data_IF_298913429884
#
_entry.id   IF_298913429884
#
_cell.length_a   1.000
_cell.length_b   1.000
_cell.length_c   1.000
_cell.angle_alpha   90.00
_cell.angle_beta   90.00
_cell.angle_gamma   90.00
#
_symmetry.space_group_name_H-M   'P 1'
#
loop_
_entity.id
_entity.type
_entity.pdbx_description
1 polymer ?
#
# COMPACT_ATOMS: atom_id res chain seq x y z
N UNK A 1 -6.02 -12.50 -16.86
CA UNK A 1 -4.47 -12.55 -16.08
C UNK A 1 -4.28 -13.14 -14.99
N UNK A 2 -3.61 -14.21 -14.46
CA UNK A 2 -3.56 -14.54 -13.09
C UNK A 2 -2.81 -13.29 -12.06
N UNK A 3 -3.54 -13.78 -10.80
CA UNK A 3 -3.19 -12.73 -10.14
C UNK A 3 -1.47 -13.53 -9.03
N UNK A 4 -0.84 -13.35 -9.13
CA UNK A 4 0.45 -13.71 -8.60
C UNK A 4 0.26 -14.58 -6.84
N UNK A 5 0.58 -15.59 -6.52
CA UNK A 5 0.64 -15.96 -5.06
C UNK A 5 1.37 -14.65 -3.83
N UNK A 6 1.44 -15.47 -3.24
CA UNK A 6 2.58 -14.56 -1.90
C UNK A 6 3.85 -15.20 -2.59
N UNK A 7 4.68 -16.04 -2.72
CA UNK A 7 6.13 -16.12 -3.20
C UNK A 7 6.29 -15.70 -4.25
N UNK A 8 5.34 -15.84 -5.32
CA UNK A 8 5.66 -14.80 -6.54
C UNK A 8 5.93 -13.91 -6.53
N UNK A 9 4.83 -12.73 -6.06
CA UNK A 9 5.18 -11.77 -5.79
C UNK A 9 6.02 -11.19 -4.87
N UNK A 10 6.57 -11.27 -3.46
CA UNK A 10 7.59 -11.30 -2.74
C UNK A 10 9.25 -11.15 -3.47
N UNK A 11 9.37 -12.43 -4.66
CA UNK A 11 10.37 -12.54 -5.56
C UNK A 11 10.41 -11.36 -6.85
N UNK A 12 9.31 -10.99 -7.09
CA UNK A 12 9.60 -9.65 -7.89
C UNK A 12 9.78 -8.55 -7.20
N UNK A 13 9.21 -8.45 -5.90
CA UNK A 13 9.00 -6.87 -5.51
C UNK A 13 10.57 -6.47 -4.22
N UNK A 14 11.26 -7.89 -3.83
CA UNK A 14 11.68 -7.58 -2.86
C UNK A 14 12.90 -6.91 -2.36
N UNK A 15 13.56 -6.79 -4.45
CA UNK A 15 14.52 -5.92 -4.34
C UNK A 15 14.26 -4.71 -4.89
N UNK A 16 12.88 -3.65 -4.71
CA UNK A 16 13.08 -2.70 -4.79
C UNK A 16 11.90 -2.14 -3.39
N UNK A 17 11.42 -2.69 -3.01
CA UNK A 17 10.78 -2.22 -1.66
C UNK A 17 10.91 -2.92 -0.27
N UNK A 18 10.99 -2.13 1.10
CA UNK A 18 10.75 -3.25 2.01
C UNK A 18 9.85 -3.81 2.10
N UNK A 19 9.27 -4.69 3.04
CA UNK A 19 8.18 -5.41 2.72
C UNK A 19 7.76 -5.45 4.37
N UNK A 20 6.90 -5.34 4.78
CA UNK A 20 5.98 -5.99 5.67
C UNK A 20 5.29 -6.65 5.29
N UNK A 21 4.62 -7.57 6.29
CA UNK A 21 3.89 -8.91 6.27
C UNK A 21 2.98 -8.71 7.57
N UNK A 22 1.60 -8.61 7.42
CA UNK A 22 0.87 -8.98 8.62
C UNK A 22 0.03 -10.28 8.54
N UNK A 23 0.34 -11.14 9.90
CA UNK A 23 -0.62 -12.65 9.22
C UNK A 23 -1.82 -12.66 10.50
N UNK A 24 -2.83 -13.12 10.06
CA UNK A 24 -3.87 -13.58 10.95
C UNK A 24 -4.64 -14.36 10.89
N UNK A 25 -4.84 -15.56 11.51
CA UNK A 25 -5.22 -17.01 10.40
C UNK A 25 -4.78 -17.31 10.03
N UNK A 26 -5.45 -17.88 8.73
CA UNK A 26 -4.89 -17.66 7.37
C UNK A 26 -4.63 -17.35 6.66
N UNK A 27 -4.65 -15.40 7.06
CA UNK A 27 -4.52 -14.38 6.09
C UNK A 27 -3.52 -13.88 6.08
N UNK A 28 -2.90 -13.24 5.11
CA UNK A 28 -1.52 -12.70 5.21
C UNK A 28 -2.13 -11.19 4.33
N UNK A 29 -1.67 -9.91 4.76
CA UNK A 29 -1.37 -8.08 4.13
C UNK A 29 0.12 -8.34 4.12
N UNK A 30 0.06 -8.08 2.54
CA UNK A 30 1.72 -7.54 2.18
C UNK A 30 1.19 -5.97 2.34
N UNK A 31 2.68 -5.11 3.13
CA UNK A 31 2.60 -3.79 3.22
C UNK A 31 3.76 -3.54 2.24
N UNK A 32 3.84 -2.28 1.75
CA UNK A 32 5.89 -2.10 0.83
C UNK A 32 5.63 -0.52 0.92
N UNK A 33 6.70 -0.22 1.44
CA UNK A 33 7.13 1.34 1.94
C UNK A 33 6.96 2.08 0.38
N UNK A 34 7.05 1.94 -0.61
CA UNK A 34 6.61 1.87 -2.16
C UNK A 34 5.45 2.19 -2.13
N UNK A 35 5.25 3.75 -1.83
CA UNK A 35 4.17 4.48 -2.31
C UNK A 35 2.76 3.77 -1.37
N UNK A 36 3.84 3.26 0.22
CA UNK A 36 3.01 3.33 1.29
C UNK A 36 1.71 2.44 0.97
N UNK A 37 1.75 1.65 0.43
CA UNK A 37 0.82 0.55 0.27
C UNK A 37 0.71 -0.66 0.59
N UNK A 38 -0.82 -1.04 0.56
CA UNK A 38 -1.51 -2.53 0.85
C UNK A 38 -1.49 -3.53 -0.74
N UNK A 39 -0.10 -3.67 -0.70
CA UNK A 39 -0.05 -4.56 -2.31
C UNK A 39 -0.82 -6.21 -2.64
N UNK A 40 -1.02 -6.76 -1.44
CA UNK A 40 -1.62 -7.77 -1.41
C UNK A 40 -2.00 -8.52 -0.55
N UNK A 41 -3.08 -9.28 -0.52
CA UNK A 41 -4.33 -9.91 0.26
C UNK A 41 -4.47 -11.29 -0.09
N UNK A 42 -4.09 -12.41 1.41
CA UNK A 42 -3.68 -13.50 0.47
C UNK A 42 -4.49 -14.34 1.68
N UNK A 43 -5.28 -15.23 1.37
CA UNK A 43 -5.74 -16.55 2.48
C UNK A 43 -4.67 -17.73 1.62
N UNK A 44 -4.16 -18.58 2.85
CA UNK A 44 -3.42 -19.65 2.41
C UNK A 44 -2.47 -19.55 1.83
N UNK A 45 -1.65 -18.57 1.18
CA UNK A 45 -0.82 -17.89 -0.05
C UNK A 45 -1.21 -17.93 -1.64
N UNK A 46 -2.75 -18.40 -1.87
CA UNK A 46 -3.21 -18.63 -2.28
C UNK A 46 -3.10 -17.08 -3.35
N UNK A 47 -4.20 -16.96 -4.70
CA UNK A 47 -4.24 -15.80 -5.38
C UNK A 47 -4.36 -14.87 -4.51
N UNK A 48 -3.33 -13.73 -4.80
CA UNK A 48 -3.62 -12.00 -4.29
C UNK A 48 -4.97 -12.03 -4.73
N UNK A 49 -5.63 -11.38 -3.78
CA UNK A 49 -7.25 -10.74 -3.31
C UNK A 49 -7.00 -9.47 -4.68
N UNK A 50 -5.78 -8.71 -4.64
CA UNK A 50 -5.88 -7.51 -4.97
C UNK A 50 -5.44 -7.19 -6.77
N UNK A 51 -5.74 -6.61 -7.39
CA UNK A 51 -5.39 -6.69 -8.55
C UNK A 51 -3.70 -6.41 -7.94
N UNK A 52 -2.62 -6.69 -9.20
CA UNK A 52 -1.13 -6.37 -9.48
C UNK A 52 -0.51 -6.44 -11.47
N UNK A 53 0.03 -5.36 -11.06
CA UNK A 53 0.35 -4.75 -12.45
C UNK A 53 1.27 -5.86 -12.84
N UNK A 54 1.14 -6.87 -14.24
CA UNK A 54 1.77 -8.29 -14.52
C UNK A 54 2.81 -7.62 -14.39
N UNK A 55 3.44 -6.33 -15.08
CA UNK A 55 4.94 -6.13 -15.44
C UNK A 55 5.58 -5.36 -14.00
N UNK A 56 4.78 -5.37 -12.99
CA UNK A 56 5.41 -4.91 -11.78
C UNK A 56 6.90 -4.94 -11.13
N UNK A 57 7.62 -5.51 -12.00
CA UNK A 57 9.37 -5.12 -11.88
C UNK A 57 9.88 -3.55 -12.57
N UNK A 58 8.91 -3.50 -13.85
CA UNK A 58 9.11 -2.90 -15.08
C UNK A 58 8.75 -1.44 -14.35
N UNK A 59 7.48 -1.32 -13.85
CA UNK A 59 6.56 -0.08 -13.34
C UNK A 59 7.24 -0.07 -12.19
N UNK A 60 8.04 -0.99 -10.86
CA UNK A 60 8.73 -0.42 -10.12
C UNK A 60 10.16 -0.07 -10.09
N UNK A 61 10.81 -0.48 -11.58
CA UNK A 61 12.08 0.41 -12.02
C UNK A 61 12.05 1.68 -12.85
N UNK A 62 10.69 1.74 -13.66
CA UNK A 62 10.43 3.23 -13.52
C UNK A 62 10.08 4.50 -12.24
N UNK A 63 10.15 3.73 -11.74
CA UNK A 63 9.17 4.78 -10.93
C UNK A 63 8.08 5.15 -10.80
N UNK A 64 7.26 4.23 -11.45
CA UNK A 64 5.77 4.63 -11.30
C UNK A 64 5.17 4.27 -10.58
N UNK A 65 3.57 4.70 -10.23
CA UNK A 65 3.15 4.70 -9.16
C UNK A 65 1.58 3.78 -9.82
N UNK A 66 2.30 2.95 -10.99
CA UNK A 66 1.05 1.97 -11.01
C UNK A 66 0.49 -0.11 -11.09
N UNK A 67 1.72 0.09 -9.48
CA UNK A 67 1.92 -1.26 -9.11
C UNK A 67 0.89 -2.26 -8.82
N UNK A 68 -0.58 -1.37 -8.32
CA UNK A 68 -1.23 -1.93 -8.32
C UNK A 68 -1.59 -2.10 -6.51
N UNK A 69 -2.33 -2.52 -6.00
CA UNK A 69 -2.66 -2.75 -4.38
C UNK A 69 -4.09 -2.11 -4.06
N UNK A 70 -4.17 -1.74 -3.22
CA UNK A 70 -4.78 -0.62 -2.24
C UNK A 70 -4.18 0.78 -2.32
N UNK A 71 -4.07 1.77 -2.91
CA UNK A 71 -3.23 3.13 -2.21
C UNK A 71 -4.56 3.51 -1.47
N UNK A 72 -3.55 3.78 0.11
CA UNK A 72 -4.07 4.46 1.28
C UNK A 72 -3.29 5.94 1.23
N UNK A 73 -4.67 7.00 1.33
CA UNK A 73 -4.26 8.34 1.61
C UNK A 73 -4.51 8.69 2.50
N UNK A 74 -2.92 9.02 3.79
CA UNK A 74 -2.66 9.11 5.08
C UNK A 74 -2.81 10.68 4.47
N UNK A 75 -3.53 11.42 5.69
CA UNK A 75 -3.29 12.90 5.82
C UNK A 75 -3.00 12.95 7.07
N UNK A 76 -1.84 13.48 7.18
CA UNK A 76 -1.20 13.55 8.38
C UNK A 76 -1.25 14.77 8.89
N UNK A 77 -1.25 15.77 7.96
CA UNK A 77 -2.20 17.21 7.97
C UNK A 77 -3.45 17.50 8.65
N UNK A 78 -4.64 16.50 8.89
CA UNK A 78 -5.59 15.94 8.93
C UNK A 78 -5.77 16.08 10.84
N UNK A 79 -4.89 15.50 11.51
CA UNK A 79 -4.60 16.21 13.07
C UNK A 79 -3.65 17.71 13.43
N UNK A 80 -3.81 17.87 12.24
CA UNK A 80 -2.94 19.76 12.51
C UNK A 80 -3.43 20.90 12.02
N UNK A 81 -4.11 20.65 11.33
CA UNK A 81 -5.11 21.68 10.70
C UNK A 81 -6.42 21.48 10.46
N UNK A 82 -6.81 21.11 11.41
CA UNK A 82 -8.11 20.42 11.29
C UNK A 82 -8.89 20.60 12.82
N UNK A 83 -9.39 21.21 13.38
CA UNK A 83 -9.98 21.54 14.84
C UNK A 83 -11.42 20.23 15.59
N UNK A 84 -11.92 19.57 14.31
CA UNK A 84 -12.44 18.14 14.26
C UNK A 84 -11.68 17.52 12.67
N UNK A 85 -10.77 16.63 13.61
CA UNK A 85 -10.17 15.98 12.74
C UNK A 85 -10.66 14.53 11.80
N UNK A 86 -11.59 13.82 12.84
CA UNK A 86 -12.29 12.88 12.76
C UNK A 86 -13.65 13.04 11.87
N UNK A 87 -13.89 14.27 11.42
CA UNK A 87 -14.85 14.63 10.60
C UNK A 87 -14.34 15.65 9.27
N UNK A 88 -13.57 15.39 9.45
CA UNK A 88 -12.65 16.42 8.39
C UNK A 88 -13.28 17.95 8.23
N UNK A 89 -13.81 18.82 9.81
CA UNK A 89 -14.34 20.07 9.90
C UNK A 89 -13.27 21.00 10.49
N UNK A 90 -13.91 22.22 10.51
CA UNK A 90 -12.99 23.55 10.74
C UNK A 90 -11.67 23.20 10.53
N UNK A 91 -11.41 23.28 9.08
CA UNK A 91 -9.83 23.64 8.67
C UNK A 91 -9.42 25.07 9.06
N UNK A 92 -7.87 25.28 9.69
CA UNK A 92 -7.80 26.32 10.04
C UNK A 92 -6.09 26.72 9.26
N UNK A 93 -5.90 27.40 9.17
CA UNK A 93 -3.92 27.75 8.84
C UNK A 93 -3.42 28.65 10.12
N UNK A 94 -2.58 27.64 10.73
CA UNK A 94 -1.62 28.13 12.19
C UNK A 94 -0.70 29.38 11.58
N UNK A 95 -0.89 30.41 12.72
CA UNK A 95 -0.60 31.32 12.58
C UNK A 95 1.01 31.35 12.28
N UNK A 96 1.79 31.82 11.50
CA UNK A 96 3.31 31.72 11.47
C UNK A 96 3.81 31.60 12.88
N UNK A 97 4.92 30.57 13.26
CA UNK A 97 5.77 30.46 13.75
C UNK A 97 6.74 32.06 14.08
#
# INVERSE_FOLDING_TARGET
>A
MDQPNLPSLLNKIKNFTKITILEKNDFKILFTEYGARVLGVFKNNETNFLWVSPNIEDVMKGGEWNIGGLRIWISPERNFYYKDPINFREWFCPKEL
#
